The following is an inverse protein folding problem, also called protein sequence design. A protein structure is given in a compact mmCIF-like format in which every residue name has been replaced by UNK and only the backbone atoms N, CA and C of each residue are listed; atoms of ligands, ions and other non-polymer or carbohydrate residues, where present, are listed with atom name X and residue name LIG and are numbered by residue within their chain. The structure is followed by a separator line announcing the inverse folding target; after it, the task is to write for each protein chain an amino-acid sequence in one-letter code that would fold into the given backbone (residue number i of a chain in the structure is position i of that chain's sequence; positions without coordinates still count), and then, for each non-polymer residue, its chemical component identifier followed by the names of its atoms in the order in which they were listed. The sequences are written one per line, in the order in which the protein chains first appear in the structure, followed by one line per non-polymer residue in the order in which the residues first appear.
data_IF_150452229820
#
_entry.id   IF_150452229820
#
_cell.length_a   1.000
_cell.length_b   1.000
_cell.length_c   1.000
_cell.angle_alpha   90.00
_cell.angle_beta   90.00
_cell.angle_gamma   90.00
#
_symmetry.space_group_name_H-M   'P 1'
#
loop_
_entity.id
_entity.type
_entity.pdbx_description
1 polymer ?
#
# COMPACT_ATOMS: atom_id res chain seq x y z
N UNK A 1 0.96 -3.89 10.58
CA UNK A 1 2.25 -2.77 9.50
C UNK A 1 3.13 -4.55 8.65
N UNK A 2 3.03 -4.09 7.39
CA UNK A 2 3.93 -5.16 6.70
C UNK A 2 4.93 -5.07 6.10
N UNK A 3 6.09 -5.64 5.81
CA UNK A 3 7.04 -5.83 5.11
C UNK A 3 7.53 -7.07 4.42
N UNK A 4 7.73 -7.00 3.18
CA UNK A 4 7.88 -7.92 2.63
C UNK A 4 9.96 -7.71 1.55
N UNK A 5 10.16 -9.06 2.19
CA UNK A 5 11.22 -9.31 1.59
C UNK A 5 11.78 -10.89 1.30
N UNK A 6 11.65 -10.89 -0.09
CA UNK A 6 11.79 -12.30 -0.44
C UNK A 6 13.11 -12.60 -1.81
N UNK A 7 13.25 -13.71 -1.86
CA UNK A 7 14.51 -13.87 -2.10
C UNK A 7 16.06 -13.70 -1.75
N UNK A 8 17.19 -13.95 -2.29
CA UNK A 8 18.61 -14.39 -1.62
C UNK A 8 18.34 -13.53 -0.59
N UNK A 9 18.01 -12.14 -0.67
CA UNK A 9 18.43 -10.99 0.17
C UNK A 9 17.60 -11.24 1.79
N UNK A 10 16.22 -12.04 1.27
CA UNK A 10 15.79 -12.57 2.70
C UNK A 10 16.53 -13.15 3.86
N UNK A 11 17.50 -13.88 3.17
CA UNK A 11 18.62 -14.63 4.25
C UNK A 11 19.62 -13.57 4.82
N UNK A 12 20.04 -12.37 4.33
CA UNK A 12 20.89 -11.82 4.51
C UNK A 12 20.81 -10.14 4.05
N UNK A 13 19.46 -9.46 4.63
CA UNK A 13 19.37 -8.22 4.46
C UNK A 13 20.17 -7.04 4.52
N UNK A 14 20.53 -6.05 3.28
CA UNK A 14 20.98 -4.88 3.72
C UNK A 14 21.08 -4.21 5.49
N UNK A 15 21.92 -3.68 5.98
CA UNK A 15 21.72 -3.52 7.11
C UNK A 15 21.12 -1.89 7.37
N UNK A 16 21.01 -1.52 6.34
CA UNK A 16 20.08 -0.33 6.65
C UNK A 16 18.94 -0.56 6.00
N UNK A 17 18.55 -1.59 5.56
CA UNK A 17 16.74 -1.99 5.83
C UNK A 17 16.69 -2.18 6.81
N UNK A 18 17.75 -3.41 7.48
CA UNK A 18 17.18 -3.88 8.70
C UNK A 18 16.63 -2.31 9.34
N UNK A 19 17.93 -1.53 9.85
CA UNK A 19 17.37 -0.48 10.35
C UNK A 19 16.19 0.53 9.99
N UNK A 20 15.76 0.73 8.41
CA UNK A 20 14.80 1.18 8.14
C UNK A 20 13.48 0.64 9.16
N UNK A 21 13.31 -0.45 9.20
CA UNK A 21 12.16 -1.44 9.38
C UNK A 21 12.20 -1.14 10.45
N UNK A 22 13.26 -1.29 11.67
CA UNK A 22 13.62 -1.27 13.14
C UNK A 22 12.80 -0.12 13.63
N UNK A 23 13.06 1.44 13.09
CA UNK A 23 13.19 2.84 12.71
C UNK A 23 11.43 2.75 12.98
N UNK A 24 11.11 2.14 12.24
CA UNK A 24 9.34 1.88 12.12
C UNK A 24 8.42 1.28 12.60
N UNK A 25 9.28 0.01 13.43
CA UNK A 25 8.73 -0.99 14.56
C UNK A 25 8.47 -0.30 15.85
N UNK A 26 9.71 0.15 16.21
CA UNK A 26 10.04 0.74 17.44
C UNK A 26 8.75 2.09 17.35
N UNK A 27 9.05 3.04 16.19
CA UNK A 27 7.86 4.09 16.22
C UNK A 27 6.71 3.57 16.91
N UNK A 28 6.26 2.33 16.41
CA UNK A 28 4.83 1.98 16.28
C UNK A 28 4.53 0.61 16.80
N UNK A 29 5.47 0.85 18.12
CA UNK A 29 5.24 -0.99 18.91
C UNK A 29 3.84 -0.44 19.62
N UNK A 30 3.13 -0.25 19.51
CA UNK A 30 1.65 -0.18 19.60
C UNK A 30 0.51 -0.79 19.03
N UNK A 31 0.99 -1.02 17.80
CA UNK A 31 0.24 -1.80 16.45
C UNK A 31 0.64 -3.30 16.86
N UNK A 32 -1.34 -3.92 16.51
CA UNK A 32 -1.09 -5.25 17.17
C UNK A 32 -0.08 -5.56 16.55
N UNK A 33 0.34 -6.00 15.16
CA UNK A 33 0.93 -6.81 14.33
C UNK A 33 2.06 -5.99 13.89
N UNK A 34 3.20 -6.74 13.29
CA UNK A 34 4.03 -6.85 13.04
C UNK A 34 4.76 -8.00 11.79
N UNK A 35 3.97 -7.55 10.59
CA UNK A 35 4.61 -8.79 9.53
C UNK A 35 5.61 -8.76 9.25
N UNK A 36 6.52 -9.89 8.68
CA UNK A 36 7.47 -9.90 8.06
C UNK A 36 7.26 -11.30 6.94
N UNK A 37 7.30 -10.78 5.65
CA UNK A 37 7.08 -12.03 4.66
C UNK A 37 7.94 -12.41 4.06
N UNK A 38 8.55 -13.55 3.60
CA UNK A 38 9.02 -14.20 3.33
C UNK A 38 8.77 -15.54 2.16
N UNK A 39 9.51 -15.97 1.58
CA UNK A 39 9.67 -16.43 0.33
C UNK A 39 8.28 -17.96 0.66
N UNK A 40 8.11 -18.44 1.83
CA UNK A 40 7.52 -19.53 2.45
C UNK A 40 6.15 -18.94 2.80
N UNK A 41 6.49 -18.06 3.86
CA UNK A 41 4.82 -17.45 3.91
C UNK A 41 3.91 -16.92 3.07
N UNK A 42 4.67 -16.30 2.30
CA UNK A 42 4.08 -15.78 0.88
C UNK A 42 3.55 -16.63 0.04
N UNK A 43 4.49 -17.48 -0.34
CA UNK A 43 3.67 -18.75 -0.99
C UNK A 43 2.26 -19.37 -0.22
N UNK A 44 2.45 -20.10 0.87
CA UNK A 44 1.83 -20.36 1.95
C UNK A 44 0.11 -19.57 1.79
N UNK A 45 0.35 -18.29 2.35
CA UNK A 45 -0.62 -17.42 2.04
C UNK A 45 -1.24 -17.37 1.05
N UNK A 46 -0.86 -16.84 -0.55
CA UNK A 46 -1.35 -16.97 -1.59
C UNK A 46 -2.26 -18.55 -1.70
N UNK A 47 -1.70 -19.81 -1.56
CA UNK A 47 -2.24 -21.01 -1.81
C UNK A 47 -3.15 -21.17 -1.09
N UNK A 48 -3.45 -20.66 0.38
CA UNK A 48 -4.67 -20.84 1.11
C UNK A 48 -5.64 -19.47 1.07
N UNK A 49 -5.28 -18.06 0.64
CA UNK A 49 -5.83 -17.49 -0.11
C UNK A 49 -6.24 -16.75 -1.26
N UNK A 50 -5.62 -17.27 -1.90
CA UNK A 50 -5.81 -16.74 -3.75
C UNK A 50 -4.89 -17.56 -4.44
N UNK A 51 -5.25 -18.83 -4.24
CA UNK A 51 -4.62 -20.00 -5.29
C UNK A 51 -4.92 -19.69 -6.36
N UNK A 52 -6.04 -19.28 -7.14
CA UNK A 52 -5.56 -18.80 -8.59
C UNK A 52 -5.04 -17.96 -9.20
N UNK A 53 -4.24 -17.19 -8.35
CA UNK A 53 -2.56 -16.18 -8.70
C UNK A 53 -1.87 -16.79 -8.25
N UNK A 54 -1.47 -18.13 -7.72
CA UNK A 54 -0.25 -18.91 -7.86
C UNK A 54 0.25 -19.19 -9.10
N UNK A 55 -0.38 -19.30 -9.83
CA UNK A 55 0.55 -19.70 -11.54
C UNK A 55 0.81 -18.91 -12.10
N UNK A 56 0.85 -17.06 -11.43
CA UNK A 56 0.93 -15.61 -12.33
C UNK A 56 2.45 -15.51 -11.25
N UNK A 57 2.13 -15.68 -9.97
CA UNK A 57 3.17 -15.66 -8.84
C UNK A 57 4.00 -16.01 -9.43
N UNK A 58 4.30 -17.27 -9.60
CA UNK A 58 5.42 -18.42 -10.08
C UNK A 58 6.14 -17.89 -11.24
N UNK A 59 5.12 -17.53 -12.55
CA UNK A 59 5.81 -17.24 -13.56
C UNK A 59 6.47 -16.03 -13.61
N UNK A 60 6.22 -15.02 -12.88
CA UNK A 60 7.18 -13.84 -12.28
C UNK A 60 9.01 -14.45 -12.66
N UNK A 61 9.77 -13.25 -12.75
CA UNK A 61 11.13 -13.59 -13.19
C UNK A 61 11.60 -13.33 -11.70
N UNK A 62 11.44 -11.81 -11.32
CA UNK A 62 12.03 -11.51 -10.19
C UNK A 62 11.30 -11.49 -8.84
N UNK A 63 12.47 -11.37 -7.76
CA UNK A 63 11.32 -10.97 -6.40
C UNK A 63 11.13 -10.07 -6.27
N UNK A 64 11.21 -9.09 -6.85
CA UNK A 64 10.30 -7.18 -7.51
C UNK A 64 8.97 -7.35 -7.72
N UNK A 65 9.29 -8.31 -8.76
CA UNK A 65 7.68 -8.82 -9.11
C UNK A 65 6.86 -9.10 -8.21
N UNK A 66 7.36 -9.81 -7.93
CA UNK A 66 6.77 -11.17 -6.50
C UNK A 66 6.69 -9.91 -5.19
N UNK A 67 7.23 -9.18 -5.03
CA UNK A 67 6.40 -8.05 -3.72
C UNK A 67 5.77 -6.94 -4.34
N UNK A 68 5.98 -6.58 -5.25
CA UNK A 68 5.04 -5.17 -6.04
C UNK A 68 3.59 -6.54 -6.43
N UNK A 69 3.37 -7.54 -6.23
CA UNK A 69 1.84 -7.91 -6.03
C UNK A 69 1.56 -8.30 -4.59
N UNK A 70 2.03 -9.13 -4.01
CA UNK A 70 1.82 -9.81 -3.05
C UNK A 70 1.03 -8.62 -1.83
N UNK A 71 2.36 -7.35 -1.76
CA UNK A 71 1.51 -6.16 -0.85
C UNK A 71 0.08 -5.81 -1.16
N UNK A 72 -0.26 -6.01 -2.62
CA UNK A 72 -1.97 -5.93 -2.70
C UNK A 72 -3.18 -6.96 -1.91
N UNK A 73 -2.30 -8.17 -1.84
CA UNK A 73 -3.50 -9.08 -1.32
C UNK A 73 -3.08 -8.81 0.11
N UNK A 74 -1.77 -8.47 0.44
CA UNK A 74 -1.77 -8.40 2.18
C UNK A 74 -2.77 -7.83 2.56
N UNK A 75 -2.81 -5.99 2.01
CA UNK A 75 -3.69 -5.29 2.13
C UNK A 75 -5.05 -5.24 1.94
N UNK A 76 -5.56 -6.55 0.90
CA UNK A 76 -6.90 -6.76 0.73
C UNK A 76 -7.26 -7.79 1.63
N UNK A 77 -6.45 -8.63 2.35
CA UNK A 77 -6.59 -9.55 3.31
C UNK A 77 -6.60 -9.06 4.90
N UNK A 78 -5.52 -8.15 5.18
CA UNK A 78 -5.26 -7.87 6.55
C UNK A 78 -5.58 -6.40 6.52
N UNK A 79 -5.83 -5.70 5.49
CA UNK A 79 -5.48 -4.27 5.67
C UNK A 79 -4.25 -3.49 6.56
N UNK A 80 -4.40 -2.45 6.84
CA UNK A 80 -3.63 -1.49 8.08
C UNK A 80 -2.20 -1.16 6.62
N UNK A 81 -1.01 -0.87 6.81
CA UNK A 81 -0.33 -0.45 6.22
C UNK A 81 1.00 -1.50 5.51
N UNK A 82 1.30 -1.29 4.66
CA UNK A 82 2.53 -1.87 3.55
C UNK A 82 3.58 -0.77 3.66
N UNK A 83 5.06 -1.20 3.91
CA UNK A 83 6.11 -0.16 3.79
C UNK A 83 7.64 -1.13 3.17
N UNK A 84 7.81 -0.88 1.95
CA UNK A 84 8.85 -0.74 1.53
C UNK A 84 10.22 -1.42 2.79
N UNK A 85 10.95 -2.18 2.84
CA UNK A 85 12.38 -2.28 3.62
C UNK A 85 13.35 -1.11 3.69
N UNK A 86 13.22 -0.01 2.87
CA UNK A 86 14.26 0.59 2.76
C UNK A 86 13.66 2.07 3.32
N UNK A 87 12.47 1.65 3.62
CA UNK A 87 11.68 3.41 4.46
C UNK A 87 12.06 3.52 6.09
N UNK A 88 12.37 4.41 5.83
CA UNK A 88 12.90 5.02 7.89
C UNK A 88 11.55 5.64 8.25
N UNK A 89 10.48 5.44 8.92
CA UNK A 89 9.80 6.21 9.32
C UNK A 89 9.94 7.33 10.87
N UNK A 90 9.87 8.47 10.11
CA UNK A 90 10.49 9.54 10.80
C UNK A 90 9.35 9.99 12.33
N UNK A 91 7.79 9.82 12.17
CA UNK A 91 6.85 10.20 13.10
C UNK A 91 6.33 9.05 13.15
N UNK A 92 5.38 8.95 14.12
CA UNK A 92 4.48 8.36 14.30
C UNK A 92 3.14 8.83 13.29
N UNK A 93 2.59 7.44 12.80
CA UNK A 93 1.36 7.63 12.31
C UNK A 93 -0.29 7.80 12.91
N UNK A 94 -0.17 7.39 14.38
CA UNK A 94 -1.17 7.75 15.37
C UNK A 94 -2.19 8.54 14.80
N UNK A 95 -1.61 10.12 14.48
CA UNK A 95 -2.73 11.14 14.20
C UNK A 95 -3.90 10.48 12.60
N UNK A 96 -2.61 9.65 11.72
CA UNK A 96 -3.13 9.56 10.26
C UNK A 96 -4.33 8.27 10.73
N UNK A 97 -4.59 7.31 11.69
CA UNK A 97 -4.84 6.54 12.16
C UNK A 97 -6.21 6.88 12.86
N UNK A 98 -6.59 7.82 13.52
CA UNK A 98 -7.04 8.24 14.36
C UNK A 98 -8.05 9.33 13.56
N UNK A 99 -7.70 10.02 12.51
CA UNK A 99 -8.36 10.53 11.31
C UNK A 99 -9.13 9.65 10.78
N UNK A 100 -8.35 8.41 10.21
CA UNK A 100 -8.89 7.64 9.46
C UNK A 100 -10.59 7.01 10.20
N UNK A 101 -10.41 6.71 11.54
CA UNK A 101 -11.10 5.73 12.19
C UNK A 101 -12.45 6.57 12.36
N UNK A 102 -11.92 7.63 12.41
CA UNK A 102 -13.28 9.19 12.87
C UNK A 102 -14.15 9.31 11.89
N UNK A 103 -13.22 9.01 10.95
CA UNK A 103 -14.36 9.74 9.21
C UNK A 103 -14.53 8.05 8.07
N UNK A 104 -14.04 7.12 8.39
CA UNK A 104 -14.62 5.99 7.42
C UNK A 104 -15.61 5.42 8.82
N UNK A 105 -16.65 5.51 7.73
CA UNK A 105 -17.42 4.53 8.54
C UNK A 105 -17.72 2.89 8.18
N UNK A 106 -17.89 2.28 8.96
CA UNK A 106 -17.99 0.29 8.66
C UNK A 106 -17.72 -0.18 7.40
N UNK A 107 -19.17 0.82 6.07
CA UNK A 107 -19.15 0.48 4.83
C UNK A 107 -18.04 1.28 4.16
N UNK A 108 -16.90 2.19 4.35
CA UNK A 108 -15.90 2.42 3.42
C UNK A 108 -15.13 1.86 3.45
N UNK A 109 -14.46 2.02 1.90
CA UNK A 109 -12.92 1.70 1.90
C UNK A 109 -12.10 2.60 1.59
N UNK A 110 -11.03 2.82 2.51
CA UNK A 110 -9.72 4.07 2.01
C UNK A 110 -8.69 2.88 1.56
N UNK A 111 -7.88 3.76 0.35
CA UNK A 111 -6.63 2.93 0.29
C UNK A 111 -5.54 4.73 -0.01
N UNK A 112 -4.84 4.33 0.44
CA UNK A 112 -3.63 5.73 0.71
C UNK A 112 -2.54 5.44 0.11
N UNK A 113 -1.91 6.14 -0.81
CA UNK A 113 -0.29 6.09 -1.57
C UNK A 113 0.04 7.31 -1.58
N UNK A 114 1.79 7.60 -1.49
CA UNK A 114 2.75 8.52 -1.95
C UNK A 114 2.03 8.56 -3.74
N UNK A 115 2.38 10.04 -3.64
CA UNK A 115 2.18 10.57 -5.12
C UNK A 115 3.47 10.24 -5.84
N UNK A 116 3.17 9.66 -7.12
CA UNK A 116 4.66 9.19 -7.76
C UNK A 116 4.74 10.82 -8.55
N UNK A 117 5.08 11.72 -8.97
CA UNK A 117 6.06 12.81 -9.81
C UNK A 117 6.33 11.92 -11.19
N UNK A 118 5.98 12.69 -12.02
CA UNK A 118 5.24 13.32 -12.74
C UNK A 118 3.76 13.30 -12.72
N UNK A 119 3.51 11.32 -12.20
CA UNK A 119 1.95 11.09 -12.34
C UNK A 119 2.51 9.38 -11.95
N UNK A 120 0.91 9.47 -11.04
CA UNK A 120 0.88 8.08 -10.45
C UNK A 120 0.84 8.00 -8.88
N UNK A 121 1.02 6.43 -8.71
CA UNK A 121 1.02 6.53 -7.28
C UNK A 121 2.45 5.38 -7.15
N UNK A 122 3.12 6.25 -5.96
CA UNK A 122 4.47 5.01 -5.63
C UNK A 122 3.69 4.11 -5.00
N UNK A 123 4.20 2.88 -4.86
CA UNK A 123 3.74 1.49 -4.25
C UNK A 123 4.61 1.35 -3.05
N UNK A 124 5.16 2.02 -2.45
CA UNK A 124 6.37 1.64 -1.36
C UNK A 124 5.95 2.02 -0.09
N UNK A 125 4.62 3.15 -0.46
CA UNK A 125 4.11 3.31 1.10
C UNK A 125 2.59 3.12 0.95
N UNK A 126 1.80 2.42 1.59
CA UNK A 126 0.80 2.06 1.59
C UNK A 126 -0.61 1.77 2.28
N UNK A 127 -1.46 2.36 2.31
CA UNK A 127 -2.62 2.08 3.56
C UNK A 127 -3.72 1.09 3.08
N UNK A 128 -4.35 0.15 3.27
CA UNK A 128 -5.76 0.03 2.96
C UNK A 128 -6.27 -0.58 4.04
N UNK A 129 -8.03 -0.47 3.72
CA UNK A 129 -8.95 -0.82 4.60
C UNK A 129 -8.68 -2.20 4.29
N UNK A 130 -9.07 -3.20 5.03
CA UNK A 130 -9.35 -4.79 4.44
C UNK A 130 -10.52 -5.00 3.56
N UNK A 131 -10.22 -6.00 3.09
CA UNK A 131 -11.44 -5.98 2.01
C UNK A 131 -11.77 -4.66 0.62
N UNK A 132 -10.71 -3.56 1.05
CA UNK A 132 -10.49 -2.70 -0.50
C UNK A 132 -10.69 -3.43 -1.52
N UNK A 133 -11.94 -2.60 -2.73
CA UNK A 133 -11.63 -3.66 -3.79
C UNK A 133 -10.83 -3.20 -4.86
N UNK A 134 -9.90 -2.45 -4.46
CA UNK A 134 -8.29 -1.58 -5.58
C UNK A 134 -7.52 -3.17 -6.15
N UNK A 135 -7.70 -4.35 -5.46
CA UNK A 135 -7.51 -5.73 -6.04
C UNK A 135 -8.05 -6.10 -7.23
N UNK A 136 -9.36 -5.89 -7.10
CA UNK A 136 -10.29 -6.20 -7.94
C UNK A 136 -10.71 -5.13 -9.19
N UNK A 137 -10.52 -3.80 -8.81
CA UNK A 137 -10.16 -2.39 -9.17
C UNK A 137 -8.81 -2.47 -10.68
N UNK A 138 -7.95 -2.87 -9.97
CA UNK A 138 -6.67 -3.05 -10.60
C UNK A 138 -6.82 -4.58 -11.20
N UNK A 139 -6.53 -4.74 -12.51
CA UNK A 139 -6.44 -6.46 -12.82
C UNK A 139 -5.10 -6.54 -12.63
N UNK A 140 -5.08 -7.50 -11.53
CA UNK A 140 -3.26 -7.76 -10.71
C UNK A 140 -2.65 -7.72 -11.96
N UNK A 141 -2.73 -9.13 -12.73
CA UNK A 141 -2.18 -9.47 -13.84
C UNK A 141 -1.65 -9.00 -14.95
N UNK A 142 -2.09 -7.68 -14.76
CA UNK A 142 -1.20 -6.32 -15.77
C UNK A 142 0.00 -5.47 -15.25
N UNK A 143 -0.47 -5.25 -13.38
CA UNK A 143 0.55 -4.37 -13.04
C UNK A 143 1.95 -5.10 -13.50
N UNK A 144 2.37 -5.59 -14.05
CA UNK A 144 4.00 -6.22 -13.70
C UNK A 144 4.80 -6.15 -14.93
N UNK A 145 4.06 -5.57 -16.38
CA UNK A 145 4.92 -5.48 -17.08
C UNK A 145 5.45 -3.89 -17.20
N UNK A 146 6.72 -3.25 -17.75
CA UNK A 146 7.40 -2.45 -17.30
C UNK A 146 6.66 -1.25 -16.74
N UNK A 147 7.61 -0.37 -15.52
CA UNK A 147 6.76 0.11 -14.22
C UNK A 147 5.50 1.47 -15.39
N UNK A 148 3.82 0.46 -15.09
CA UNK A 148 3.35 1.40 -15.60
C UNK A 148 3.34 2.74 -14.35
N UNK A 149 3.46 3.53 -14.97
CA UNK A 149 3.21 5.03 -14.64
C UNK A 149 2.15 4.95 -14.80
N UNK A 150 1.23 4.98 -13.69
CA UNK A 150 0.25 5.64 -14.15
C UNK A 150 -0.13 7.02 -14.72
N UNK A 151 -0.22 7.30 -15.97
CA UNK A 151 -0.03 8.70 -16.56
C UNK A 151 -1.99 9.29 -16.08
N UNK A 152 -1.78 9.79 -14.67
CA UNK A 152 -3.11 10.76 -14.19
C UNK A 152 -2.69 11.80 -15.29
N UNK A 153 -3.34 12.60 -16.21
CA UNK A 153 -3.22 13.73 -16.49
C UNK A 153 -3.29 15.14 -15.59
N UNK A 154 -2.00 15.83 -15.41
CA UNK A 154 -1.97 16.75 -14.76
C UNK A 154 -2.81 17.83 -14.54
N UNK A 155 -3.55 17.88 -13.65
CA UNK A 155 -4.13 18.74 -12.76
C UNK A 155 -5.76 18.80 -13.51
N UNK A 156 -6.48 17.66 -12.81
CA UNK A 156 -7.99 17.55 -12.84
C UNK A 156 -8.27 16.55 -11.35
N UNK A 157 -9.32 17.24 -10.23
CA UNK A 157 -10.18 16.47 -9.77
C UNK A 157 -10.31 15.41 -10.49
N UNK A 158 -10.06 14.44 -10.75
CA UNK A 158 -10.01 13.04 -11.58
C UNK A 158 -10.71 12.27 -10.37
N UNK A 159 -12.48 12.42 -10.64
CA UNK A 159 -13.61 11.83 -10.25
C UNK A 159 -13.31 10.44 -11.23
N UNK A 160 -12.85 9.37 -10.63
CA UNK A 160 -12.99 7.77 -11.08
C UNK A 160 -14.69 7.61 -11.14
N UNK A 161 -15.29 7.58 -11.65
CA UNK A 161 -17.13 7.36 -11.67
C UNK A 161 -16.36 5.75 -12.37
N UNK A 162 -15.78 4.82 -11.53
CA UNK A 162 -16.36 3.37 -12.02
C UNK A 162 -17.48 2.93 -11.37
N UNK A 163 -18.37 2.64 -12.36
CA UNK A 163 -19.63 2.70 -12.18
C UNK A 163 -20.35 1.14 -11.30
N UNK A 164 -19.05 0.39 -11.34
CA UNK A 164 -18.78 -1.06 -10.88
C UNK A 164 -18.51 -1.06 -9.44
N UNK A 165 -17.92 0.11 -8.95
CA UNK A 165 -17.69 -0.13 -7.08
C UNK A 165 -17.70 1.84 -6.62
N UNK A 166 -18.50 2.16 -7.15
CA UNK A 166 -18.76 3.71 -6.81
C UNK A 166 -17.68 3.89 -5.79
N UNK A 167 -15.98 4.11 -6.38
CA UNK A 167 -15.02 4.82 -5.80
C UNK A 167 -14.96 6.31 -6.37
N UNK A 168 -14.00 7.44 -5.61
CA UNK A 168 -13.89 8.30 -5.69
C UNK A 168 -12.14 8.29 -4.98
N UNK A 169 -11.58 8.61 -6.29
CA UNK A 169 -10.40 8.91 -6.21
C UNK A 169 -10.28 10.90 -5.81
N UNK A 170 -9.59 10.94 -4.30
CA UNK A 170 -9.25 12.70 -4.03
C UNK A 170 -7.47 12.75 -3.70
N UNK A 171 -6.88 13.69 -4.54
CA UNK A 171 -5.82 14.18 -4.73
C UNK A 171 -5.87 14.65 -3.31
N UNK A 172 -5.07 15.04 -2.20
CA UNK A 172 -4.86 15.61 -1.24
C UNK A 172 -3.45 16.02 -0.71
N UNK A 173 -3.12 17.62 -0.81
CA UNK A 173 -1.67 17.85 -0.51
C UNK A 173 -1.73 17.58 1.00
N UNK A 174 -0.88 17.09 1.61
CA UNK A 174 -0.49 16.88 2.83
C UNK A 174 0.89 17.53 3.20
N UNK A 175 0.67 19.04 3.18
CA UNK A 175 2.41 19.21 3.32
C UNK A 175 3.69 19.10 2.28
N UNK A 176 4.76 18.70 2.36
CA UNK A 176 5.68 18.62 1.71
C UNK A 176 5.89 17.37 1.27
N UNK A 177 4.88 16.37 1.60
CA UNK A 177 4.89 14.93 0.73
C UNK A 177 3.42 15.37 -0.03
N UNK A 178 3.53 14.79 -1.22
CA UNK A 178 1.86 15.37 -1.88
C UNK A 178 1.31 13.23 -1.53
N UNK A 179 0.58 13.44 -1.25
CA UNK A 179 -0.26 12.24 -0.54
C UNK A 179 -1.55 11.77 -1.48
N UNK A 180 -1.43 10.86 -1.72
CA UNK A 180 -3.00 10.56 -2.76
C UNK A 180 -4.31 9.37 -2.30
N UNK A 181 -5.39 9.84 -1.64
CA UNK A 181 -5.63 9.38 -1.46
C UNK A 181 -7.43 8.64 -2.31
N UNK A 182 -6.96 7.39 -2.48
CA UNK A 182 -8.10 7.00 -3.08
C UNK A 182 -9.47 6.36 -2.14
N UNK A 183 -10.29 7.14 -1.92
CA UNK A 183 -11.36 6.48 -1.50
C UNK A 183 -12.81 5.75 -2.06
N UNK A 184 -13.06 3.95 -1.72
CA UNK A 184 -14.21 3.54 -2.19
C UNK A 184 -14.98 3.47 -1.11
N UNK A 185 -16.97 4.42 -2.09
CA UNK A 185 -17.38 4.36 -0.76
C UNK A 185 -19.08 5.80 -1.18
N UNK A 186 -19.55 5.99 -0.48
CA UNK A 186 -20.87 6.44 -0.86
C UNK A 186 -20.49 8.16 -0.28
N UNK A 187 -19.57 8.45 0.41
CA UNK A 187 -19.32 9.87 0.33
C UNK A 187 -18.34 10.80 0.36
N UNK A 188 -18.45 11.74 0.34
CA UNK A 188 -16.80 12.75 -0.26
C UNK A 188 -16.08 12.79 1.37
N UNK A 189 -14.70 12.51 1.24
CA UNK A 189 -13.73 12.51 2.13
C UNK A 189 -13.18 14.09 2.09
N UNK A 190 -13.01 14.60 3.34
CA UNK A 190 -12.07 16.01 3.54
C UNK A 190 -11.55 16.19 4.79
N UNK A 191 -9.87 15.55 4.26
CA UNK A 191 -8.96 15.51 5.57
C UNK A 191 -8.41 16.98 5.80
N UNK A 192 -8.33 17.02 7.01
CA UNK A 192 -8.08 18.03 7.60
C UNK A 192 -6.31 17.89 7.99
N UNK A 193 -5.54 19.07 7.52
CA UNK A 193 -3.93 19.17 7.87
C UNK A 193 -3.21 18.40 9.13
N UNK A 194 -2.68 17.53 8.35
CA UNK A 194 -1.86 16.58 9.35
C UNK A 194 -0.66 16.16 8.74
N UNK A 195 0.73 16.85 8.92
CA UNK A 195 1.73 16.65 8.59
C UNK A 195 2.74 15.26 8.68
N UNK A 196 2.37 14.74 7.62
CA UNK A 196 3.77 13.22 7.46
C UNK A 196 4.73 13.50 6.61
N UNK A 197 5.98 12.43 7.18
CA UNK A 197 6.95 12.69 6.18
C UNK A 197 7.65 11.51 6.36
N UNK A 198 7.65 11.05 4.78
CA UNK A 198 8.60 9.27 4.71
C UNK A 198 10.10 10.03 3.75
N UNK A 199 10.97 9.04 3.93
CA UNK A 199 12.09 9.37 3.16
C UNK A 199 12.91 8.06 3.23
N UNK A 200 13.31 8.11 2.15
CA UNK A 200 14.08 7.05 1.25
C UNK A 200 15.48 7.15 1.34
#
# INVERSE_FOLDING_TARGET
MHHILLGPLSSSPPSSWISARNSCIELHSNFEKHYYWTDNNSKEFLENNYPWFLKTWNSYKTNVQKADSLRYFLLHYYGGIFLDMDLYCLHKLDGLFHYLDNRVSSDEHIFLAVKAFPVGISNGFMIATRNHPLPKCLNIGVLVFPPIIFSFPSRTNIEFHNERFNCICIEIHIGPADITIVACGKRKFLLYNSRFKITR
#
